data_IF_399782567051
#
_entry.id   IF_399782567051
#
_cell.length_a   1.000
_cell.length_b   1.000
_cell.length_c   1.000
_cell.angle_alpha   90.00
_cell.angle_beta   90.00
_cell.angle_gamma   90.00
#
_symmetry.space_group_name_H-M   'P 1'
#
loop_
_entity.id
_entity.type
_entity.pdbx_description
1 polymer ?
#
# COMPACT_ATOMS: atom_id res chain seq x y z
N UNK A 1 2.41 6.94 -2.71
CA UNK A 1 2.42 5.75 -3.85
C UNK A 1 2.68 4.40 -3.91
N UNK A 2 2.06 3.43 -4.35
CA UNK A 2 2.35 2.14 -4.17
C UNK A 2 3.86 2.13 -4.58
N UNK A 3 4.49 1.37 -3.37
CA UNK A 3 6.21 0.86 -3.82
C UNK A 3 6.42 -0.29 -4.32
N UNK A 4 5.44 -1.08 -5.09
CA UNK A 4 5.39 -1.66 -6.39
C UNK A 4 5.42 -1.38 -7.82
N UNK A 5 5.62 0.32 -7.60
CA UNK A 5 5.52 1.06 -9.02
C UNK A 5 6.45 1.75 -8.94
N UNK A 6 7.02 2.13 -9.91
CA UNK A 6 8.10 2.80 -10.34
C UNK A 6 9.65 2.09 -10.16
N UNK A 7 10.54 3.42 -9.74
CA UNK A 7 12.06 3.30 -9.08
C UNK A 7 12.25 3.39 -7.45
N UNK A 8 11.17 2.15 -7.09
CA UNK A 8 11.30 2.00 -5.21
C UNK A 8 12.80 2.19 -5.01
N UNK A 9 13.15 3.23 -4.66
CA UNK A 9 14.15 3.60 -3.66
C UNK A 9 15.43 1.97 -4.00
N UNK A 10 15.45 2.02 -4.92
CA UNK A 10 16.48 0.96 -5.51
C UNK A 10 17.88 1.75 -4.58
N UNK A 11 18.82 0.99 -3.74
CA UNK A 11 19.93 0.87 -3.14
C UNK A 11 20.36 -0.32 -4.22
N UNK A 12 19.79 -1.32 -4.42
CA UNK A 12 19.77 -2.64 -5.73
C UNK A 12 19.41 -2.32 -6.95
N UNK A 13 19.94 -1.73 -8.02
CA UNK A 13 19.40 -1.67 -9.43
C UNK A 13 19.41 -2.63 -9.83
N UNK A 14 19.65 -3.48 -9.45
CA UNK A 14 19.90 -5.15 -10.11
C UNK A 14 18.52 -6.05 -9.80
N UNK A 15 17.48 -6.04 -8.86
CA UNK A 15 16.36 -6.55 -7.89
C UNK A 15 15.40 -5.89 -9.51
N UNK A 16 15.20 -4.48 -8.71
CA UNK A 16 14.05 -3.84 -10.12
C UNK A 16 14.83 -4.13 -11.43
N UNK A 17 15.73 -3.98 -11.72
CA UNK A 17 16.10 -3.98 -13.30
C UNK A 17 15.86 -5.19 -14.09
N UNK A 18 15.47 -6.56 -12.83
CA UNK A 18 14.93 -7.60 -13.09
C UNK A 18 13.36 -7.65 -12.97
N UNK A 19 12.84 -6.71 -12.69
CA UNK A 19 11.36 -6.45 -12.41
C UNK A 19 10.70 -7.44 -11.19
N UNK A 20 12.10 -7.42 -10.40
CA UNK A 20 11.60 -7.55 -8.62
C UNK A 20 11.36 -6.66 -7.86
N UNK A 21 10.79 -6.62 -6.83
CA UNK A 21 10.34 -5.66 -5.77
C UNK A 21 12.03 -5.69 -4.89
N UNK A 22 12.77 -4.39 -4.54
CA UNK A 22 14.16 -4.95 -3.78
C UNK A 22 13.39 -4.91 -2.16
N UNK A 23 12.49 -4.86 -1.23
CA UNK A 23 11.68 -5.12 -0.12
C UNK A 23 11.05 -6.15 -0.05
N UNK A 24 10.72 -6.86 -1.29
CA UNK A 24 9.40 -8.16 -0.94
C UNK A 24 10.12 -9.39 -2.35
N UNK A 25 11.62 -9.74 -2.56
CA UNK A 25 11.64 -9.98 -3.62
C UNK A 25 11.08 -11.08 -4.24
N UNK A 26 9.98 -12.10 -3.18
CA UNK A 26 9.31 -12.48 -4.00
C UNK A 26 7.80 -12.25 -5.25
N UNK A 27 7.68 -11.03 -5.05
CA UNK A 27 6.85 -9.78 -5.82
C UNK A 27 7.19 -8.94 -6.87
N UNK A 28 6.36 -8.71 -7.91
CA UNK A 28 6.91 -7.99 -8.79
C UNK A 28 7.32 -6.28 -8.97
N UNK A 29 8.17 -5.67 -9.51
CA UNK A 29 8.25 -4.61 -9.57
C UNK A 29 7.89 -4.02 -10.95
N UNK A 30 6.62 -2.94 -10.91
CA UNK A 30 6.21 -2.24 -12.68
C UNK A 30 7.10 -1.32 -12.75
N UNK A 31 8.16 -1.13 -13.35
CA UNK A 31 8.38 -0.18 -14.21
C UNK A 31 7.98 0.55 -15.30
N UNK A 32 7.00 -0.19 -15.71
CA UNK A 32 6.00 0.35 -16.82
C UNK A 32 4.50 0.23 -16.63
N UNK A 33 3.82 0.80 -16.90
CA UNK A 33 1.96 0.90 -16.88
C UNK A 33 1.78 -0.25 -17.66
N UNK A 34 1.98 -0.02 -19.33
CA UNK A 34 1.98 -1.01 -20.22
C UNK A 34 2.53 -2.95 -19.75
N UNK A 35 2.77 -2.85 -18.91
CA UNK A 35 3.84 -4.02 -18.86
C UNK A 35 2.45 -4.39 -17.25
N UNK A 36 1.69 -3.93 -16.98
CA UNK A 36 0.29 -4.03 -15.32
C UNK A 36 -0.40 -5.24 -16.11
N UNK A 37 -0.57 -6.40 -15.86
CA UNK A 37 -1.53 -7.55 -16.15
C UNK A 37 -2.84 -6.82 -15.23
N UNK A 38 -3.99 -6.66 -15.84
CA UNK A 38 -5.39 -6.06 -15.17
C UNK A 38 -4.83 -4.51 -14.41
N UNK A 39 -4.98 -4.58 -14.92
CA UNK A 39 -4.15 -2.39 -14.35
C UNK A 39 -5.57 -2.09 -13.38
N UNK A 40 -6.49 -2.50 -13.94
CA UNK A 40 -7.80 -1.87 -12.54
C UNK A 40 -7.66 -2.48 -11.34
N UNK A 41 -7.08 -3.77 -11.41
CA UNK A 41 -6.84 -4.22 -9.35
C UNK A 41 -5.73 -3.71 -9.11
N UNK A 42 -5.02 -3.08 -9.66
CA UNK A 42 -3.84 -2.38 -8.94
C UNK A 42 -3.84 -1.29 -8.92
N UNK A 43 -3.75 -0.70 -7.49
CA UNK A 43 -3.65 0.55 -7.08
C UNK A 43 -2.37 1.19 -7.28
N UNK A 44 -1.91 2.44 -7.64
CA UNK A 44 -1.01 3.21 -8.05
C UNK A 44 -0.60 4.73 -6.85
N UNK A 45 -1.32 5.21 -6.36
CA UNK A 45 -1.52 6.09 -5.30
C UNK A 45 -2.63 5.87 -4.41
N UNK A 46 -2.57 6.24 -3.28
CA UNK A 46 -3.53 5.94 -2.02
C UNK A 46 -3.33 7.10 -1.47
N UNK A 47 -4.27 7.74 -0.51
CA UNK A 47 -3.96 8.07 1.15
C UNK A 47 -3.83 7.36 2.08
N UNK A 48 -2.76 8.21 2.36
CA UNK A 48 -2.08 7.41 3.87
C UNK A 48 -2.38 8.34 5.02
N UNK A 49 -2.20 7.96 5.77
CA UNK A 49 -1.99 8.42 7.66
C UNK A 49 -1.09 9.34 7.74
N UNK A 50 -1.27 10.44 8.11
CA UNK A 50 -0.14 11.69 8.18
C UNK A 50 0.78 11.51 9.65
N UNK A 51 0.71 10.49 10.34
CA UNK A 51 1.17 10.26 11.21
C UNK A 51 2.41 9.21 10.87
N UNK A 52 2.34 8.54 9.68
CA UNK A 52 2.91 7.51 8.64
C UNK A 52 4.18 7.80 7.79
N UNK A 53 3.46 9.36 7.63
CA UNK A 53 4.32 9.70 6.25
C UNK A 53 5.84 10.09 6.68
N UNK A 54 6.19 9.51 6.20
CA UNK A 54 8.01 9.43 5.97
C UNK A 54 8.46 9.57 4.58
N UNK A 55 7.89 9.33 3.76
CA UNK A 55 8.55 9.15 2.04
C UNK A 55 7.19 9.42 1.11
N UNK A 56 7.34 9.21 0.13
CA UNK A 56 6.34 9.38 -1.03
C UNK A 56 6.01 7.84 -1.84
N UNK A 57 6.20 6.88 -0.46
CA UNK A 57 5.77 5.56 -1.03
C UNK A 57 4.84 5.03 0.18
N UNK A 58 4.01 4.05 -0.22
CA UNK A 58 3.34 3.55 0.30
C UNK A 58 3.66 2.04 0.43
N UNK A 59 4.58 1.51 1.35
CA UNK A 59 4.73 0.21 1.39
C UNK A 59 4.65 -0.84 2.48
N UNK A 60 3.63 -2.05 2.25
CA UNK A 60 3.32 -2.86 3.14
C UNK A 60 3.86 -4.43 2.46
N UNK A 61 3.99 -5.26 3.55
CA UNK A 61 4.41 -6.94 2.74
C UNK A 61 3.18 -7.13 2.34
N UNK A 62 3.16 -7.88 1.50
CA UNK A 62 2.06 -8.76 1.43
C UNK A 62 2.12 -10.23 1.40
N UNK A 63 2.75 -10.57 2.20
CA UNK A 63 2.86 -12.34 2.81
C UNK A 63 2.25 -11.77 3.89
N UNK A 64 1.86 -11.25 4.39
CA UNK A 64 1.55 -10.97 5.93
C UNK A 64 1.84 -10.10 6.97
N UNK A 65 1.21 -9.66 7.26
CA UNK A 65 1.15 -8.30 8.62
C UNK A 65 0.51 -8.66 9.91
N UNK A 66 0.83 -8.20 10.97
CA UNK A 66 -0.39 -7.95 12.13
C UNK A 66 -0.24 -6.98 12.15
N UNK A 67 -0.35 -5.78 11.56
CA UNK A 67 -0.27 -4.41 11.70
C UNK A 67 0.02 -4.07 10.58
N UNK A 68 -0.21 -2.72 10.48
CA UNK A 68 -0.15 -1.27 9.12
C UNK A 68 1.71 -1.45 9.21
N UNK A 69 2.46 -1.32 7.94
CA UNK A 69 3.47 -1.20 7.99
C UNK A 69 3.34 0.35 7.52
N UNK A 70 2.47 1.00 6.35
CA UNK A 70 2.63 2.18 5.94
C UNK A 70 1.00 1.40 6.10
N UNK A 71 -0.30 2.92 6.49
CA UNK A 71 -1.51 2.73 7.23
C UNK A 71 -1.90 3.80 6.20
N UNK A 72 -3.29 3.48 5.30
CA UNK A 72 -4.22 3.97 4.44
C UNK A 72 -4.82 4.73 5.57
N UNK A 73 -5.10 6.46 4.75
CA UNK A 73 -5.80 7.46 5.51
C UNK A 73 -7.12 7.24 5.50
N UNK A 74 -8.04 7.62 7.19
CA UNK A 74 -9.72 7.52 7.03
C UNK A 74 -10.27 8.58 7.00
N UNK A 75 -9.57 9.98 5.83
CA UNK A 75 -10.31 11.29 6.69
C UNK A 75 -11.48 11.26 5.56
N UNK A 76 -12.52 10.55 4.73
CA UNK A 76 -13.24 10.26 3.73
C UNK A 76 -14.34 9.70 4.57
N UNK A 77 -14.76 10.27 6.22
CA UNK A 77 -15.98 8.96 6.75
C UNK A 77 -14.90 7.81 6.93
N UNK A 78 -14.06 7.67 7.05
CA UNK A 78 -13.44 6.05 7.50
C UNK A 78 -12.77 6.27 6.12
N UNK A 79 -12.84 6.61 5.23
CA UNK A 79 -12.07 5.73 4.11
C UNK A 79 -11.18 6.67 3.60
N UNK A 80 -10.70 6.08 3.02
CA UNK A 80 -8.86 6.59 1.38
C UNK A 80 -9.45 6.86 -0.18
N UNK A 81 -8.94 7.73 -0.24
CA UNK A 81 -8.92 7.48 -1.93
C UNK A 81 -7.75 7.01 -2.72
N UNK A 82 -8.39 6.30 -3.57
CA UNK A 82 -7.50 5.61 -4.12
C UNK A 82 -7.34 5.28 -5.50
N UNK A 83 -6.13 5.70 -6.21
CA UNK A 83 -6.42 5.37 -8.04
C UNK A 83 -5.42 4.30 -8.16
N UNK A 84 -5.98 3.80 -9.35
CA UNK A 84 -5.62 2.78 -9.79
C UNK A 84 -5.01 2.77 -11.85
N UNK A 85 -3.92 1.80 -12.03
CA UNK A 85 -3.27 1.65 -12.56
C UNK A 85 -3.83 2.20 -14.08
N UNK A 86 -5.43 1.61 -14.48
CA UNK A 86 -6.11 2.25 -15.64
C UNK A 86 -6.83 3.50 -15.59
N UNK A 87 -6.47 4.43 -14.47
CA UNK A 87 -6.75 5.78 -14.26
C UNK A 87 -8.18 6.28 -13.28
N UNK A 88 -8.65 4.91 -13.04
CA UNK A 88 -9.88 5.00 -12.29
C UNK A 88 -9.72 5.73 -10.97
N UNK A 89 -10.53 5.85 -10.00
CA UNK A 89 -9.99 6.35 -8.75
C UNK A 89 -11.55 5.55 -8.04
N UNK A 90 -11.38 5.61 -6.72
CA UNK A 90 -12.54 5.17 -5.80
C UNK A 90 -12.19 5.60 -4.18
N UNK A 91 -13.50 5.59 -4.04
CA UNK A 91 -13.21 5.92 -2.24
C UNK A 91 -13.39 4.71 -1.56
N UNK A 92 -12.40 4.04 -0.76
CA UNK A 92 -12.83 2.40 -0.38
C UNK A 92 -12.95 2.98 1.67
N UNK A 93 -14.25 2.20 2.02
CA UNK A 93 -14.75 2.43 3.63
C UNK A 93 -13.60 1.04 4.03
N UNK A 94 -12.83 1.23 5.15
CA UNK A 94 -12.38 0.72 5.61
C UNK A 94 -13.71 0.06 7.09
N UNK A 95 -13.09 -1.41 7.11
CA UNK A 95 -14.07 -2.13 8.19
C UNK A 95 -13.75 -1.31 9.65
N UNK A 96 -12.39 -2.13 10.01
CA UNK A 96 -11.81 -2.11 11.25
C UNK A 96 -11.42 -0.43 12.15
N UNK A 97 -11.49 -0.18 13.15
CA UNK A 97 -10.95 0.73 13.96
C UNK A 97 -9.28 0.47 14.16
N UNK A 98 -9.07 -0.72 13.94
CA UNK A 98 -7.32 -0.69 13.98
C UNK A 98 -7.21 -0.19 12.25
N UNK A 99 -8.11 0.20 11.41
CA UNK A 99 -7.38 0.90 10.32
C UNK A 99 -8.16 2.04 10.50
N UNK A 100 -9.05 2.78 11.34
CA UNK A 100 -9.70 4.08 10.86
C UNK A 100 -8.97 4.51 12.33
N UNK A 101 -7.18 4.32 12.74
CA UNK A 101 -7.64 4.96 13.97
C UNK A 101 -6.83 6.50 14.02
N UNK A 102 -7.05 7.08 15.26
CA UNK A 102 -6.90 8.85 14.98
C UNK A 102 -5.70 9.01 14.57
N UNK A 103 -4.95 10.38 13.96
CA UNK A 103 -3.96 11.17 13.58
C UNK A 103 -3.63 11.68 15.41
N UNK A 104 -2.61 11.43 15.59
CA UNK A 104 -1.96 11.94 17.12
C UNK A 104 -1.06 12.97 16.59
N UNK A 105 -0.35 13.35 15.58
CA UNK A 105 0.35 13.99 15.00
C UNK A 105 1.98 13.96 16.12
N UNK A 106 1.98 12.47 16.63
CA UNK A 106 3.72 12.52 17.58
C UNK A 106 3.88 12.00 16.68
N UNK A 107 5.77 11.60 16.92
CA UNK A 107 6.70 11.41 16.03
C UNK A 107 7.09 9.90 16.15
N UNK A 108 5.93 9.34 16.73
CA UNK A 108 5.89 7.99 17.25
C UNK A 108 4.71 6.97 16.16
N UNK A 109 5.31 6.76 15.28
CA UNK A 109 4.55 5.71 14.27
C UNK A 109 4.55 4.46 14.80
N UNK A 110 3.15 4.09 15.68
CA UNK A 110 2.62 3.37 16.59
C UNK A 110 1.08 2.72 15.78
N UNK A 111 0.98 1.92 14.88
CA UNK A 111 -0.51 1.45 14.12
C UNK A 111 -0.82 0.46 15.34
N UNK A 112 -2.19 0.54 15.76
CA UNK A 112 -2.76 -0.53 16.50
C UNK A 112 -2.93 -2.25 15.49
N UNK A 113 -2.68 -3.49 16.22
CA UNK A 113 -2.48 -4.66 15.89
C UNK A 113 -3.83 -4.52 15.14
N UNK A 114 -3.64 -5.77 14.01
CA UNK A 114 -4.72 -5.93 13.33
C UNK A 114 -5.82 -6.63 14.29
N UNK A 115 -7.26 -6.09 14.34
CA UNK A 115 -8.48 -7.24 14.44
C UNK A 115 -8.97 -8.16 13.34
N UNK A 116 -9.72 -8.91 13.58
CA UNK A 116 -10.62 -9.58 12.23
C UNK A 116 -10.75 -8.76 11.06
N UNK A 117 -11.30 -7.76 11.23
CA UNK A 117 -11.95 -6.76 10.46
C UNK A 117 -10.40 -6.08 9.69
N UNK A 118 -9.65 -5.50 10.81
CA UNK A 118 -8.27 -5.25 10.23
C UNK A 118 -7.55 -6.15 9.15
N UNK A 119 -7.47 -7.15 9.57
CA UNK A 119 -7.06 -8.00 9.11
C UNK A 119 -7.63 -7.97 7.30
N UNK A 120 -8.84 -8.36 7.28
CA UNK A 120 -9.37 -7.97 5.90
C UNK A 120 -9.55 -6.56 5.19
N UNK A 121 -8.83 -5.82 5.93
CA UNK A 121 -8.94 -4.60 5.43
C UNK A 121 -7.63 -4.75 4.77
N UNK A 122 -6.76 -5.03 5.55
CA UNK A 122 -5.25 -5.49 5.05
C UNK A 122 -5.02 -6.48 3.72
N UNK A 123 -5.99 -7.49 4.00
CA UNK A 123 -6.11 -8.56 2.68
C UNK A 123 -6.38 -7.98 1.54
N UNK A 124 -7.46 -7.02 1.83
CA UNK A 124 -8.13 -6.05 0.60
C UNK A 124 -7.47 -5.19 -0.12
N UNK A 125 -6.44 -4.94 0.56
CA UNK A 125 -5.41 -3.67 -0.19
C UNK A 125 -4.40 -4.47 -0.53
N UNK A 126 -3.87 -5.69 0.23
CA UNK A 126 -2.53 -6.44 -0.22
C UNK A 126 -3.07 -7.10 -2.01
N UNK A 127 -4.27 -7.64 -1.60
CA UNK A 127 -4.54 -8.05 -2.99
C UNK A 127 -4.37 -7.32 -4.14
N UNK A 128 -4.84 -5.40 -3.76
CA UNK A 128 -4.64 -4.83 -5.10
C UNK A 128 -3.04 -4.17 -4.98
N UNK A 129 -1.52 -4.71 -4.15
CA UNK A 129 -0.67 -3.71 -3.75
C UNK A 129 0.13 -4.39 -5.01
N UNK A 130 0.29 -5.59 -5.30
CA UNK A 130 1.45 -6.26 -6.24
C UNK A 130 0.82 -7.88 -6.69
N UNK A 131 1.40 -8.23 -7.89
CA UNK A 131 1.49 -9.86 -7.76
C UNK A 131 3.01 -10.44 -7.29
N UNK A 132 2.85 -11.88 -7.33
CA UNK A 132 3.84 -12.67 -7.39
C UNK A 132 4.81 -12.56 -8.65
N UNK A 133 6.20 -12.51 -8.52
CA UNK A 133 6.82 -12.32 -9.95
C UNK A 133 6.85 -13.91 -10.29
#
# INVERSE_FOLDING_TARGET
MNAFFGPYNGNSSSAWAAGRNDFVYTYRQWLKLGTVSRPSNFFVVIDEHADGLNDGYFLNNPDGASLWGDAPASYHGGAAGISFADGHSEIHMWKSSATKFPVTTTSSWRPPPFDAAGRQDNLWLMERTAVLY
#
